data_IF_253770157277
#
_entry.id   IF_253770157277
#
_cell.length_a   1.000
_cell.length_b   1.000
_cell.length_c   1.000
_cell.angle_alpha   90.00
_cell.angle_beta   90.00
_cell.angle_gamma   90.00
#
_symmetry.space_group_name_H-M   'P 1'
#
loop_
_entity.id
_entity.type
_entity.pdbx_description
1 polymer ?
#
# COMPACT_ATOMS: atom_id res chain seq x y z
N UNK A 1 -7.84 34.27 -28.70
CA UNK A 1 -8.60 33.31 -27.75
C UNK A 1 -10.29 33.22 -28.25
N UNK A 2 -10.29 32.23 -28.14
CA UNK A 2 -12.05 31.46 -28.28
C UNK A 2 -12.54 32.28 -26.80
N UNK A 3 -14.10 33.23 -27.29
CA UNK A 3 -14.60 33.24 -26.94
C UNK A 3 -16.40 32.91 -26.86
N UNK A 4 -17.11 32.21 -26.10
CA UNK A 4 -18.15 31.67 -26.33
C UNK A 4 -19.31 32.78 -26.50
N UNK A 5 -20.42 32.72 -26.87
CA UNK A 5 -21.69 33.57 -27.47
C UNK A 5 -22.30 34.39 -26.21
N UNK A 6 -21.58 34.01 -24.97
CA UNK A 6 -21.94 34.70 -23.81
C UNK A 6 -20.95 35.55 -23.38
N UNK A 7 -19.90 35.77 -24.09
CA UNK A 7 -18.74 36.73 -23.85
C UNK A 7 -17.85 36.27 -23.02
N UNK A 8 -17.82 34.82 -22.55
CA UNK A 8 -16.88 34.35 -21.33
C UNK A 8 -15.57 34.21 -22.82
N UNK A 9 -14.62 34.49 -22.40
CA UNK A 9 -13.09 33.79 -22.80
C UNK A 9 -12.74 32.41 -22.31
N UNK A 10 -12.39 31.81 -23.33
CA UNK A 10 -11.61 30.09 -23.16
C UNK A 10 -10.55 30.33 -22.72
N UNK A 11 -10.24 30.41 -21.31
CA UNK A 11 -9.13 30.14 -20.75
C UNK A 11 -8.65 28.55 -21.07
N UNK A 12 -7.94 28.52 -21.07
CA UNK A 12 -7.11 27.12 -21.51
C UNK A 12 -6.71 26.55 -20.45
N UNK A 13 -7.35 25.73 -19.74
CA UNK A 13 -7.16 25.29 -18.42
C UNK A 13 -6.16 23.57 -18.41
N UNK A 14 -4.94 23.34 -18.44
CA UNK A 14 -3.77 22.91 -17.87
C UNK A 14 -3.98 21.87 -16.83
N UNK A 15 -4.87 21.12 -16.38
CA UNK A 15 -4.69 19.89 -15.11
C UNK A 15 -3.70 18.71 -15.56
N UNK A 16 -2.35 18.64 -14.58
CA UNK A 16 -1.98 17.77 -13.90
C UNK A 16 -2.57 16.57 -13.11
N UNK A 17 -1.86 15.68 -13.38
CA UNK A 17 -2.27 14.44 -12.06
C UNK A 17 -0.87 13.76 -12.25
N UNK A 18 -0.51 13.62 -10.55
CA UNK A 18 0.46 12.72 -10.64
C UNK A 18 0.18 11.03 -10.65
N UNK A 19 0.64 10.17 -11.95
CA UNK A 19 0.19 8.90 -12.18
C UNK A 19 1.20 8.24 -10.84
N UNK A 20 0.43 7.29 -9.79
CA UNK A 20 1.10 6.35 -9.23
C UNK A 20 2.07 5.51 -10.56
N UNK A 21 3.52 5.19 -9.92
CA UNK A 21 4.01 3.98 -10.51
C UNK A 21 4.98 3.10 -9.17
N UNK A 22 4.61 3.45 -8.40
CA UNK A 22 5.21 2.71 -7.14
C UNK A 22 4.45 1.59 -7.08
N UNK A 23 4.89 0.28 -6.63
CA UNK A 23 4.65 -0.79 -6.65
C UNK A 23 4.79 -1.03 -4.92
N UNK A 24 3.26 -1.62 -4.03
CA UNK A 24 4.11 -1.37 -2.62
C UNK A 24 4.59 -2.96 -2.41
N UNK A 25 6.00 -2.40 -1.48
CA UNK A 25 6.96 -3.19 -0.85
C UNK A 25 6.95 -3.66 0.56
N UNK A 26 7.24 -4.45 0.84
CA UNK A 26 7.57 -4.86 2.21
C UNK A 26 8.96 -3.71 2.89
N UNK A 27 8.23 -2.89 3.63
CA UNK A 27 9.31 -2.03 4.51
C UNK A 27 9.92 -2.70 5.53
N UNK A 28 9.65 -3.42 6.26
CA UNK A 28 10.00 -4.08 7.72
C UNK A 28 8.97 -5.18 8.07
N UNK A 29 9.57 -6.14 8.37
CA UNK A 29 8.76 -7.40 8.99
C UNK A 29 9.49 -7.44 10.85
N UNK A 30 8.46 -7.09 11.68
CA UNK A 30 8.99 -6.91 13.40
C UNK A 30 8.28 -8.59 13.68
N UNK A 31 8.42 -8.99 14.75
CA UNK A 31 8.05 -9.70 15.95
C UNK A 31 8.46 -9.24 17.29
N UNK A 32 7.23 -9.07 18.10
CA UNK A 32 6.90 -8.76 19.00
C UNK A 32 7.72 -9.55 20.24
N UNK A 33 7.98 -11.06 19.89
CA UNK A 33 9.08 -11.47 20.48
C UNK A 33 9.71 -12.69 19.71
N UNK A 34 10.74 -12.83 19.08
CA UNK A 34 11.77 -13.54 18.53
C UNK A 34 12.02 -14.99 18.82
N UNK A 35 11.87 -15.52 19.99
CA UNK A 35 12.50 -16.50 20.89
C UNK A 35 11.40 -17.47 21.41
N UNK A 36 10.18 -17.63 20.58
CA UNK A 36 9.25 -18.61 20.76
C UNK A 36 9.44 -19.62 21.45
N UNK A 37 8.52 -20.17 22.63
CA UNK A 37 8.80 -21.28 22.94
C UNK A 37 7.52 -22.09 22.37
N UNK A 38 7.41 -23.72 23.04
CA UNK A 38 6.27 -24.35 22.41
C UNK A 38 4.66 -23.77 23.27
N UNK A 39 4.05 -23.53 22.34
CA UNK A 39 2.67 -23.75 22.72
C UNK A 39 2.36 -21.89 22.75
N UNK A 40 3.29 -21.11 22.84
CA UNK A 40 3.30 -19.56 22.46
C UNK A 40 3.06 -19.17 21.26
N UNK A 41 2.58 -17.71 21.13
CA UNK A 41 2.29 -17.00 19.82
C UNK A 41 3.02 -15.49 20.21
N UNK A 42 3.06 -14.98 18.86
CA UNK A 42 3.64 -13.89 18.64
C UNK A 42 3.32 -12.88 18.08
N UNK A 43 2.89 -11.40 18.31
CA UNK A 43 2.94 -10.60 17.11
C UNK A 43 3.53 -10.46 15.92
N UNK A 44 3.19 -10.58 14.50
CA UNK A 44 3.86 -10.40 13.36
C UNK A 44 3.73 -8.80 12.92
N UNK A 45 4.41 -7.97 12.83
CA UNK A 45 3.86 -6.44 12.16
C UNK A 45 4.64 -6.71 11.05
N UNK A 46 4.04 -6.70 9.63
CA UNK A 46 4.43 -6.27 8.35
C UNK A 46 4.09 -4.72 7.93
N UNK A 47 5.05 -3.96 7.82
CA UNK A 47 4.90 -2.32 7.21
C UNK A 47 5.24 -2.44 5.52
N UNK A 48 4.73 -1.77 5.11
CA UNK A 48 4.54 -1.57 3.29
C UNK A 48 4.73 -0.10 3.12
N UNK A 49 5.69 -0.04 2.16
CA UNK A 49 6.03 1.28 1.81
C UNK A 49 4.66 2.13 1.34
N UNK A 50 3.99 1.69 0.96
CA UNK A 50 1.85 2.55 0.71
C UNK A 50 0.74 1.57 0.96
N UNK A 51 -0.12 1.91 0.76
CA UNK A 51 -1.12 0.70 1.00
C UNK A 51 -1.45 -0.12 0.11
N UNK A 52 -1.23 -1.84 1.09
CA UNK A 52 -1.95 -2.86 0.27
C UNK A 52 -3.13 -3.12 0.07
N UNK A 53 -3.46 -3.78 -1.73
CA UNK A 53 -4.68 -4.14 -1.37
C UNK A 53 -4.57 -5.71 -1.44
N UNK A 54 -6.15 -6.34 -1.08
CA UNK A 54 -6.18 -8.11 -1.03
C UNK A 54 -5.26 -8.65 -0.52
N UNK A 55 -4.24 -8.21 0.56
CA UNK A 55 -3.16 -8.77 1.29
C UNK A 55 -3.91 -9.84 2.26
N UNK A 56 -3.40 -11.56 2.13
CA UNK A 56 -4.20 -12.33 3.45
C UNK A 56 -2.90 -13.04 4.03
N UNK A 57 -3.27 -14.00 4.56
CA UNK A 57 -2.34 -15.20 4.79
C UNK A 57 -1.85 -16.64 3.62
N UNK A 58 -2.80 -16.39 2.80
CA UNK A 58 -2.08 -17.04 1.40
C UNK A 58 -1.01 -16.44 0.66
N UNK A 59 -0.52 -14.91 0.62
CA UNK A 59 0.51 -14.11 0.49
C UNK A 59 1.35 -14.46 1.45
N UNK A 60 1.76 -15.42 2.03
CA UNK A 60 2.77 -15.31 3.37
C UNK A 60 3.54 -16.99 3.75
N UNK A 61 3.96 -17.24 3.33
CA UNK A 61 4.99 -18.47 3.23
C UNK A 61 5.22 -18.30 4.72
N UNK A 62 5.40 -19.61 5.52
CA UNK A 62 5.39 -19.76 7.11
C UNK A 62 6.26 -21.23 6.79
N UNK A 63 7.44 -21.69 7.46
CA UNK A 63 7.94 -22.85 6.85
C UNK A 63 7.76 -23.42 8.56
N UNK A 64 7.60 -23.16 9.65
CA UNK A 64 7.89 -23.70 10.90
C UNK A 64 6.87 -23.64 11.73
N UNK A 65 5.59 -23.06 11.26
CA UNK A 65 4.84 -22.47 12.21
C UNK A 65 3.38 -22.49 11.16
N UNK A 66 2.05 -21.53 11.93
CA UNK A 66 0.98 -20.98 11.27
C UNK A 66 0.43 -19.33 11.61
N UNK A 67 0.19 -19.24 10.45
CA UNK A 67 -0.99 -17.60 10.14
C UNK A 67 -1.89 -18.45 10.40
N UNK A 68 -3.17 -17.22 11.70
CA UNK A 68 -4.46 -17.75 11.81
C UNK A 68 -4.75 -16.17 11.97
#
# INVERSE_FOLDING_TARGET
>A
AAVDAAGNASTAANATQAVDIGAPTVASIVMADTALSVGETSLVTITFSEAVVAFDNTDVSVENGTLS
#
